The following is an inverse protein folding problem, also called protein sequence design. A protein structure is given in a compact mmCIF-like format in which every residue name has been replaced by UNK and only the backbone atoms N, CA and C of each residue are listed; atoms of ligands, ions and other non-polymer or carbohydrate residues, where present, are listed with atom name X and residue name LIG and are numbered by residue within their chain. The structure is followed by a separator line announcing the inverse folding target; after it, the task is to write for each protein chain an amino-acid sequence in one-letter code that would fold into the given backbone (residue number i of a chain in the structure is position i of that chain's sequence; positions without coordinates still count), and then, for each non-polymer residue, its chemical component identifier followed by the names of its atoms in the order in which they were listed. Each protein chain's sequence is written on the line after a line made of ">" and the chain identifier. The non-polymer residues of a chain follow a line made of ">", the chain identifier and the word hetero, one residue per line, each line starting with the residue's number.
data_IF_737419793669
#
_entry.id   IF_737419793669
#
_cell.length_a   1.000
_cell.length_b   1.000
_cell.length_c   1.000
_cell.angle_alpha   90.00
_cell.angle_beta   90.00
_cell.angle_gamma   90.00
#
_symmetry.space_group_name_H-M   'P 1'
#
loop_
_entity.id
_entity.type
_entity.pdbx_description
1 polymer ?
#
# COMPACT_ATOMS: atom_id res chain seq x y z
N UNK A 1 -31.51 31.11 -44.88
CA UNK A 1 -30.76 31.21 -43.80
C UNK A 1 -31.88 30.30 -42.69
N UNK A 2 -32.93 29.45 -43.08
CA UNK A 2 -33.10 28.97 -41.73
C UNK A 2 -32.42 27.34 -41.38
N UNK A 3 -31.71 26.85 -42.22
CA UNK A 3 -31.68 25.14 -41.92
C UNK A 3 -30.25 25.52 -41.05
N UNK A 4 -28.85 26.75 -40.93
CA UNK A 4 -27.82 26.60 -40.09
C UNK A 4 -28.40 26.88 -39.04
N UNK A 5 -29.03 27.70 -38.30
CA UNK A 5 -29.84 27.44 -36.66
C UNK A 5 -30.31 26.04 -36.21
N UNK A 6 -30.50 25.15 -36.88
CA UNK A 6 -31.21 23.57 -36.07
C UNK A 6 -30.14 23.15 -36.35
N UNK A 7 -29.33 22.99 -37.10
CA UNK A 7 -28.38 21.69 -36.77
C UNK A 7 -27.44 22.60 -35.50
N UNK A 8 -27.16 23.79 -35.32
CA UNK A 8 -26.42 24.43 -34.25
C UNK A 8 -27.21 23.76 -32.80
N UNK A 9 -28.69 24.18 -33.05
CA UNK A 9 -29.28 23.75 -32.13
C UNK A 9 -29.10 22.16 -31.03
N UNK A 10 -29.42 21.44 -32.34
CA UNK A 10 -29.21 19.88 -32.15
C UNK A 10 -28.10 19.37 -31.99
N UNK A 11 -26.77 20.19 -31.75
CA UNK A 11 -25.75 19.85 -31.50
C UNK A 11 -25.53 20.45 -29.93
N UNK A 12 -26.29 21.11 -29.50
CA UNK A 12 -26.41 21.97 -28.25
C UNK A 12 -27.18 21.68 -27.22
N UNK A 13 -28.09 20.65 -27.80
CA UNK A 13 -28.92 19.88 -26.76
C UNK A 13 -28.39 18.41 -26.88
N UNK A 14 -27.52 17.66 -27.43
CA UNK A 14 -26.77 16.52 -27.37
C UNK A 14 -25.36 16.62 -26.34
N UNK A 15 -25.16 17.82 -25.81
CA UNK A 15 -24.07 18.06 -24.61
C UNK A 15 -25.03 18.47 -23.36
N UNK A 16 -26.30 18.08 -23.25
CA UNK A 16 -26.71 18.55 -21.84
C UNK A 16 -27.00 17.19 -21.40
N UNK A 17 -27.36 16.01 -22.22
CA UNK A 17 -28.16 14.61 -22.04
C UNK A 17 -27.60 13.29 -21.42
N UNK A 18 -26.14 13.83 -21.33
CA UNK A 18 -25.08 12.81 -20.50
C UNK A 18 -25.34 13.64 -19.06
N UNK A 19 -26.02 14.18 -18.44
CA UNK A 19 -25.68 14.85 -17.15
C UNK A 19 -26.82 14.81 -16.63
N UNK A 20 -27.29 13.20 -16.89
CA UNK A 20 -28.67 12.60 -15.87
C UNK A 20 -28.34 11.27 -16.00
N UNK A 21 -27.06 10.85 -15.49
CA UNK A 21 -27.31 9.46 -14.60
C UNK A 21 -26.35 9.60 -13.37
N UNK A 22 -27.29 9.74 -12.45
CA UNK A 22 -27.13 9.97 -10.77
C UNK A 22 -25.46 8.78 -10.51
N UNK A 23 -24.48 9.19 -10.27
CA UNK A 23 -23.62 9.45 -9.16
C UNK A 23 -22.82 10.47 -8.71
N UNK A 24 -23.67 11.24 -7.76
CA UNK A 24 -22.53 12.53 -7.84
C UNK A 24 -21.54 12.15 -6.37
N UNK A 25 -20.57 11.91 -6.24
CA UNK A 25 -19.59 12.16 -5.29
C UNK A 25 -18.37 11.28 -5.32
N UNK A 26 -18.48 10.45 -6.46
CA UNK A 26 -16.79 9.53 -6.98
C UNK A 26 -16.11 9.57 -7.95
N UNK A 27 -16.33 10.39 -8.72
CA UNK A 27 -16.33 11.00 -10.15
C UNK A 27 -15.01 11.66 -10.59
N UNK A 28 -15.10 13.04 -9.71
CA UNK A 28 -13.76 14.04 -9.74
C UNK A 28 -12.61 13.37 -9.59
N UNK A 29 -12.45 12.82 -8.74
CA UNK A 29 -10.75 11.79 -7.94
C UNK A 29 -10.49 11.14 -9.24
N UNK A 30 -11.58 10.30 -9.99
CA UNK A 30 -11.16 8.82 -10.88
C UNK A 30 -11.03 9.44 -12.10
N UNK A 31 -11.01 10.96 -12.87
CA UNK A 31 -10.91 12.12 -13.60
C UNK A 31 -9.50 12.23 -13.39
N UNK A 32 -9.27 13.23 -12.38
CA UNK A 32 -7.95 13.58 -11.85
C UNK A 32 -6.53 12.35 -11.91
N UNK A 33 -6.91 11.69 -11.17
CA UNK A 33 -5.84 10.57 -11.01
C UNK A 33 -5.66 9.66 -12.39
N UNK A 34 -6.56 9.01 -13.02
CA UNK A 34 -6.58 9.29 -14.48
C UNK A 34 -5.49 9.90 -15.17
N UNK A 35 -5.75 11.38 -15.81
CA UNK A 35 -5.33 12.39 -16.32
C UNK A 35 -4.10 12.00 -15.60
N UNK A 36 -3.32 12.25 -13.92
CA UNK A 36 -1.92 12.19 -13.78
C UNK A 36 -1.49 11.48 -13.62
N UNK A 37 -2.21 9.75 -14.15
CA UNK A 37 -1.32 8.44 -14.51
C UNK A 37 -1.10 8.64 -15.74
N UNK A 38 -1.77 9.19 -16.87
CA UNK A 38 -1.51 9.23 -18.10
C UNK A 38 -0.29 9.97 -18.07
N UNK A 39 -0.42 11.40 -17.69
CA UNK A 39 0.96 12.11 -17.91
C UNK A 39 2.07 11.94 -16.93
N UNK A 40 2.12 10.99 -15.90
CA UNK A 40 3.05 10.50 -15.31
C UNK A 40 3.69 9.29 -16.19
N UNK A 41 2.97 8.06 -16.97
CA UNK A 41 3.43 7.72 -17.25
C UNK A 41 4.11 7.88 -19.09
N UNK A 42 3.40 9.04 -19.43
CA UNK A 42 4.02 9.64 -21.14
C UNK A 42 5.83 10.61 -20.59
N UNK A 43 5.32 11.18 -19.32
CA UNK A 43 7.00 11.64 -18.75
C UNK A 43 7.59 10.35 -18.52
N UNK A 44 7.71 9.35 -17.83
CA UNK A 44 8.55 8.23 -17.28
C UNK A 44 8.58 7.46 -18.16
N UNK A 45 7.71 7.35 -19.41
CA UNK A 45 8.00 6.27 -20.64
C UNK A 45 9.48 7.10 -21.66
N UNK A 46 9.00 8.30 -21.91
CA UNK A 46 9.89 8.86 -22.61
C UNK A 46 11.50 9.40 -21.74
N UNK A 47 11.38 9.09 -20.77
CA UNK A 47 12.60 9.64 -19.59
C UNK A 47 13.90 8.28 -20.35
N UNK A 48 15.22 9.08 -20.07
CA UNK A 48 16.38 8.36 -20.63
C UNK A 48 16.47 7.94 -22.18
N UNK A 49 15.28 8.10 -22.78
CA UNK A 49 16.08 9.16 -24.28
C UNK A 49 16.62 10.24 -24.55
N UNK A 50 18.09 9.79 -25.02
CA UNK A 50 18.86 10.93 -25.75
C UNK A 50 18.65 11.50 -26.70
N UNK A 51 18.80 12.12 -27.26
CA UNK A 51 18.27 12.94 -28.67
C UNK A 51 18.72 12.48 -30.01
N UNK A 52 20.12 11.83 -30.10
CA UNK A 52 20.41 11.00 -31.24
C UNK A 52 19.33 10.01 -31.42
N UNK A 53 18.90 9.13 -30.64
CA UNK A 53 17.91 8.06 -30.52
C UNK A 53 16.44 8.50 -30.97
N UNK A 54 15.98 9.34 -30.07
CA UNK A 54 15.02 10.12 -30.58
C UNK A 54 14.91 10.61 -32.39
N UNK A 55 16.11 11.54 -32.69
CA UNK A 55 16.10 12.01 -34.05
C UNK A 55 16.46 10.36 -35.16
N UNK A 56 16.82 9.37 -34.45
CA UNK A 56 16.90 8.37 -35.41
C UNK A 56 15.49 7.82 -35.34
N UNK A 57 14.73 7.66 -34.30
CA UNK A 57 13.56 7.00 -34.06
C UNK A 57 12.80 8.04 -35.03
N UNK A 58 12.78 9.35 -35.32
CA UNK A 58 11.98 10.34 -35.93
C UNK A 58 12.17 9.71 -37.83
N UNK A 59 13.67 9.65 -37.46
CA UNK A 59 13.94 9.62 -39.53
C UNK A 59 13.50 8.06 -40.28
N UNK A 60 13.07 6.80 -39.00
CA UNK A 60 12.96 5.32 -39.75
C UNK A 60 11.43 5.71 -39.63
N UNK A 61 10.25 6.03 -38.38
CA UNK A 61 9.32 5.68 -37.88
C UNK A 61 8.72 7.70 -37.97
N UNK A 62 8.37 8.05 -39.16
CA UNK A 62 8.14 9.72 -38.97
C UNK A 62 6.85 9.77 -38.94
N UNK A 63 6.69 10.77 -37.80
CA UNK A 63 5.21 10.91 -37.60
C UNK A 63 3.99 10.18 -38.37
N UNK A 64 3.32 9.70 -38.61
CA UNK A 64 1.98 9.39 -39.52
C UNK A 64 0.66 10.58 -38.90
N UNK A 65 0.70 10.70 -37.76
CA UNK A 65 -0.27 11.06 -37.01
C UNK A 65 -1.81 10.41 -36.25
N UNK A 66 -1.14 9.71 -35.87
CA UNK A 66 -1.48 8.16 -34.95
C UNK A 66 -0.61 8.33 -33.43
N UNK A 67 -1.49 9.22 -32.85
CA UNK A 67 -0.99 9.33 -31.46
C UNK A 67 -1.35 8.19 -30.61
N UNK A 68 -0.32 6.84 -30.09
CA UNK A 68 -0.53 5.90 -28.99
C UNK A 68 -1.38 6.66 -28.03
N UNK A 69 -2.44 6.28 -27.65
CA UNK A 69 -2.82 7.08 -26.21
C UNK A 69 -1.99 5.95 -25.38
N UNK A 70 -2.02 6.77 -24.24
CA UNK A 70 -1.06 5.65 -22.90
C UNK A 70 -1.78 4.42 -22.34
N UNK A 71 -3.13 4.67 -22.41
CA UNK A 71 -4.00 3.61 -22.52
C UNK A 71 -3.46 2.29 -23.37
N UNK A 72 -3.58 2.61 -24.98
CA UNK A 72 -3.23 1.66 -25.94
C UNK A 72 -1.85 0.71 -25.62
N UNK A 73 -1.20 1.94 -24.99
CA UNK A 73 0.47 0.83 -24.76
C UNK A 73 0.40 0.19 -23.39
N UNK A 74 -0.48 0.61 -22.69
CA UNK A 74 -0.37 0.12 -20.94
C UNK A 74 -1.20 -1.46 -20.68
N UNK A 75 -2.09 -1.72 -21.38
CA UNK A 75 -2.83 -2.93 -21.74
C UNK A 75 -1.83 -3.99 -22.42
N UNK A 76 -2.15 -5.77 -21.64
CA UNK A 76 -1.42 -6.58 -22.60
C UNK A 76 -1.25 -6.97 -23.72
N UNK A 77 -2.48 -6.15 -24.24
CA UNK A 77 -2.81 -6.31 -25.95
C UNK A 77 -1.55 -5.08 -26.71
N UNK A 78 -1.55 -4.31 -26.45
CA UNK A 78 -0.33 -2.96 -26.74
C UNK A 78 0.88 -4.13 -27.16
N UNK A 79 0.99 -5.53 -26.29
CA UNK A 79 2.52 -6.29 -26.61
C UNK A 79 2.26 -7.34 -28.19
N UNK A 80 0.71 -7.12 -28.47
CA UNK A 80 -0.22 -7.83 -29.92
C UNK A 80 0.03 -6.77 -30.91
N UNK A 81 0.09 -5.81 -30.53
CA UNK A 81 0.33 -4.68 -31.63
C UNK A 81 1.50 -4.32 -32.35
N UNK A 82 1.18 -4.48 -33.72
CA UNK A 82 2.12 -4.61 -34.70
C UNK A 82 3.69 -3.53 -34.22
N UNK A 83 5.05 -4.23 -33.98
CA UNK A 83 5.95 -3.50 -33.55
C UNK A 83 6.38 -2.22 -34.24
N UNK A 84 6.47 -2.28 -35.15
CA UNK A 84 6.57 -0.66 -36.12
C UNK A 84 5.52 0.80 -35.28
N UNK A 85 3.88 0.01 -35.56
CA UNK A 85 3.35 0.95 -35.26
C UNK A 85 3.23 1.18 -33.43
N UNK A 86 3.89 0.27 -32.96
CA UNK A 86 4.01 0.80 -31.17
C UNK A 86 5.02 1.87 -31.48
N UNK A 87 5.96 1.34 -32.50
CA UNK A 87 7.36 2.96 -32.80
C UNK A 87 6.92 4.40 -33.43
N UNK A 88 5.92 4.19 -34.32
CA UNK A 88 5.51 4.84 -35.04
C UNK A 88 4.57 6.19 -34.07
N UNK A 89 3.97 5.34 -32.69
CA UNK A 89 2.95 6.40 -32.14
C UNK A 89 3.86 6.87 -30.49
N UNK A 90 5.12 5.70 -30.38
CA UNK A 90 5.73 6.01 -29.33
C UNK A 90 6.63 7.28 -29.80
N UNK A 91 7.36 7.08 -30.75
CA UNK A 91 8.12 8.59 -31.71
C UNK A 91 7.36 9.58 -31.43
N UNK A 92 6.44 9.95 -31.96
CA UNK A 92 5.17 10.96 -32.16
C UNK A 92 5.24 11.23 -30.50
N UNK A 93 5.01 10.40 -29.72
CA UNK A 93 4.71 10.66 -27.96
C UNK A 93 6.16 11.41 -27.70
N UNK A 94 7.68 10.54 -28.12
CA UNK A 94 8.54 11.30 -27.40
C UNK A 94 9.02 12.94 -27.83
N UNK A 95 8.26 12.81 -29.38
CA UNK A 95 8.36 14.62 -29.62
C UNK A 95 7.51 15.57 -28.90
N UNK A 96 6.49 14.70 -28.91
CA UNK A 96 5.68 15.74 -27.87
C UNK A 96 6.04 16.30 -26.76
N UNK A 97 6.53 15.00 -26.11
CA UNK A 97 6.96 15.40 -24.89
C UNK A 97 8.32 16.13 -24.73
N UNK A 98 9.09 16.02 -26.06
CA UNK A 98 10.55 16.56 -25.59
C UNK A 98 9.85 18.37 -25.99
N UNK A 99 8.87 18.90 -26.57
CA UNK A 99 8.34 20.18 -26.41
C UNK A 99 7.52 20.43 -25.60
N UNK A 100 6.62 19.65 -24.62
CA UNK A 100 5.51 19.96 -23.61
C UNK A 100 5.94 19.39 -22.63
N UNK A 101 7.46 19.28 -22.35
CA UNK A 101 8.15 18.59 -20.93
C UNK A 101 7.73 19.82 -19.70
N UNK A 102 8.23 20.72 -20.20
CA UNK A 102 7.77 21.34 -18.48
C UNK A 102 6.73 22.02 -18.63
N UNK A 103 5.76 22.36 -19.36
CA UNK A 103 3.99 22.34 -19.16
C UNK A 103 3.58 21.32 -18.88
N UNK A 104 4.06 20.18 -19.28
CA UNK A 104 3.36 18.35 -18.42
C UNK A 104 3.89 18.44 -17.12
N UNK A 105 5.05 18.50 -16.61
CA UNK A 105 5.45 18.89 -15.20
C UNK A 105 4.61 19.67 -14.92
N UNK A 106 4.83 21.56 -14.97
CA UNK A 106 3.76 22.20 -14.09
C UNK A 106 2.19 21.84 -13.84
N UNK A 107 2.07 21.00 -14.78
CA UNK A 107 0.72 20.43 -14.53
C UNK A 107 0.57 19.35 -13.57
N UNK A 108 1.09 18.30 -13.73
CA UNK A 108 1.63 17.51 -12.37
C UNK A 108 1.58 18.23 -10.92
N UNK A 109 2.87 19.04 -10.72
CA UNK A 109 2.69 19.93 -10.33
C UNK A 109 1.16 20.73 -9.25
N UNK A 110 0.95 21.26 -10.36
CA UNK A 110 -0.43 22.02 -10.36
C UNK A 110 -1.57 20.50 -9.55
N UNK A 111 -1.19 19.54 -9.89
CA UNK A 111 -2.71 18.74 -9.54
C UNK A 111 -2.53 18.00 -8.47
N UNK A 112 -1.03 18.21 -7.85
CA UNK A 112 -0.79 17.25 -6.34
C UNK A 112 -0.97 18.52 -5.56
N UNK A 113 -0.16 20.33 -5.70
CA UNK A 113 -0.49 21.28 -5.33
C UNK A 113 -2.08 21.54 -4.86
N UNK A 114 -2.62 21.22 -5.40
CA UNK A 114 -4.39 21.26 -5.43
C UNK A 114 -4.75 20.34 -4.71
N UNK A 115 -4.19 19.12 -4.68
CA UNK A 115 -4.69 18.07 -3.47
C UNK A 115 -5.67 17.44 -4.02
N UNK A 116 -5.88 17.30 -5.28
CA UNK A 116 -6.84 16.49 -6.14
C UNK A 116 -6.74 15.28 -6.37
N UNK A 117 -5.54 14.19 -5.49
CA UNK A 117 -5.34 13.13 -5.68
C UNK A 117 -4.31 12.53 -4.97
N UNK A 118 -5.12 11.29 -4.52
CA UNK A 118 -4.54 10.47 -2.86
C UNK A 118 -3.39 9.97 -4.25
N UNK A 119 -2.30 9.75 -4.15
CA UNK A 119 -1.06 9.08 -4.66
C UNK A 119 -0.97 8.29 -3.23
N UNK A 120 -1.12 7.31 -3.51
CA UNK A 120 -1.21 6.04 -2.56
C UNK A 120 -0.05 5.31 -2.75
N UNK A 121 0.29 4.69 -1.53
CA UNK A 121 1.64 3.62 -2.44
C UNK A 121 1.48 2.28 -3.36
N UNK A 122 0.07 2.06 -3.14
CA UNK A 122 -0.18 0.83 -4.24
C UNK A 122 -0.31 1.86 -5.68
N UNK A 123 -1.35 3.19 -5.83
CA UNK A 123 -1.08 3.70 -6.96
C UNK A 123 0.09 3.61 -7.84
N UNK A 124 1.07 4.18 -7.20
CA UNK A 124 2.79 4.68 -7.77
C UNK A 124 3.53 3.37 -7.87
N UNK A 125 3.10 2.42 -7.64
CA UNK A 125 3.50 1.00 -7.49
C UNK A 125 3.05 0.57 -9.19
N UNK A 126 1.50 0.32 -9.36
CA UNK A 126 0.64 0.38 -10.69
C UNK A 126 1.65 0.99 -11.63
N UNK A 127 2.01 2.30 -11.19
CA UNK A 127 2.28 3.62 -12.48
C UNK A 127 3.83 2.96 -12.78
N UNK A 128 4.32 2.38 -11.67
CA UNK A 128 5.77 2.34 -11.76
C UNK A 128 5.86 0.33 -12.50
N UNK A 129 5.34 -0.21 -12.14
CA UNK A 129 4.90 -1.61 -13.31
C UNK A 129 4.52 -1.27 -14.52
N UNK A 130 3.49 -0.69 -14.99
CA UNK A 130 3.18 0.24 -15.99
C UNK A 130 4.16 0.50 -17.20
N UNK A 131 4.95 1.15 -16.45
CA UNK A 131 6.12 2.01 -17.03
C UNK A 131 7.13 1.72 -17.08
N UNK A 132 7.49 0.10 -16.79
CA UNK A 132 8.56 -0.81 -16.76
C UNK A 132 8.20 -1.56 -18.02
N UNK A 133 6.70 -2.18 -18.05
CA UNK A 133 6.35 -3.00 -18.89
C UNK A 133 6.46 -2.25 -20.27
N UNK A 134 5.61 -1.09 -20.33
CA UNK A 134 6.17 -0.52 -21.64
C UNK A 134 7.24 0.30 -22.15
N UNK A 135 8.16 0.64 -21.67
CA UNK A 135 9.55 0.74 -21.83
C UNK A 135 9.79 -0.54 -22.17
N UNK A 136 9.99 -1.61 -21.26
CA UNK A 136 11.00 -3.09 -22.22
C UNK A 136 10.35 -3.16 -23.53
N UNK A 137 8.45 -3.17 -23.52
CA UNK A 137 7.97 -3.29 -24.95
C UNK A 137 8.44 -2.39 -26.01
N UNK A 138 9.23 -1.12 -25.39
CA UNK A 138 9.43 -0.05 -26.32
C UNK A 138 10.87 -0.66 -26.87
N UNK A 139 11.61 -1.19 -25.61
CA UNK A 139 13.16 -1.10 -25.93
C UNK A 139 13.26 -2.61 -26.63
N UNK A 140 12.40 -3.69 -26.68
CA UNK A 140 12.41 -4.75 -27.58
C UNK A 140 12.22 -4.75 -28.96
N UNK A 141 11.27 -3.37 -29.19
CA UNK A 141 11.10 -3.10 -30.61
C UNK A 141 11.54 -2.24 -31.69
N UNK A 142 12.64 -1.11 -30.31
CA UNK A 142 13.76 -0.52 -31.06
C UNK A 142 14.96 -1.74 -31.08
N UNK A 143 15.09 -2.63 -30.72
CA UNK A 143 16.62 -3.59 -31.02
C UNK A 143 15.77 -4.40 -32.60
N UNK A 144 14.24 -5.02 -32.70
CA UNK A 144 14.04 -5.51 -33.67
C UNK A 144 14.00 -4.97 -34.63
N UNK A 145 13.81 -2.78 -35.06
CA UNK A 145 13.37 -2.54 -35.76
C UNK A 145 15.24 -2.07 -36.31
N UNK A 146 16.06 -2.75 -35.50
CA UNK A 146 17.35 -2.66 -36.30
C UNK A 146 18.24 -0.91 -36.49
N UNK A 147 17.38 -0.11 -35.76
CA UNK A 147 18.34 1.19 -35.84
C UNK A 147 19.53 1.64 -36.06
N UNK A 148 20.55 0.64 -35.86
CA UNK A 148 22.00 0.89 -36.65
C UNK A 148 22.49 0.68 -35.73
N UNK A 149 24.14 -0.03 -35.68
CA UNK A 149 24.73 -0.20 -34.26
C UNK A 149 25.05 0.96 -33.48
N UNK A 150 25.33 2.32 -34.16
CA UNK A 150 25.29 3.30 -33.36
C UNK A 150 24.40 3.52 -32.71
N UNK A 151 23.37 3.18 -32.39
CA UNK A 151 22.08 3.26 -31.69
C UNK A 151 22.30 2.13 -29.91
N UNK A 152 23.30 1.21 -30.38
CA UNK A 152 23.26 0.48 -29.20
C UNK A 152 23.55 0.87 -27.81
N UNK A 153 24.29 2.08 -27.79
CA UNK A 153 24.49 2.16 -26.50
C UNK A 153 23.07 3.44 -26.00
N UNK A 154 22.36 3.94 -27.09
CA UNK A 154 21.43 4.70 -26.77
C UNK A 154 20.45 3.86 -26.07
N UNK A 155 20.00 2.69 -26.96
CA UNK A 155 19.42 1.64 -26.21
C UNK A 155 19.62 1.05 -24.92
N UNK A 156 20.62 1.05 -24.87
CA UNK A 156 21.35 0.71 -23.49
C UNK A 156 21.08 1.54 -22.07
N UNK A 157 21.48 2.74 -22.52
CA UNK A 157 20.99 3.83 -21.63
C UNK A 157 19.76 3.81 -21.10
N UNK A 158 18.54 3.58 -22.41
CA UNK A 158 16.92 3.81 -21.98
C UNK A 158 17.00 2.62 -21.35
N UNK A 159 17.32 1.69 -21.11
CA UNK A 159 17.46 0.10 -20.66
C UNK A 159 18.01 -0.05 -19.43
N UNK A 160 18.68 0.97 -18.92
CA UNK A 160 19.34 1.37 -17.55
C UNK A 160 18.56 1.95 -16.63
N UNK A 161 17.86 2.94 -17.51
CA UNK A 161 16.62 4.27 -16.96
C UNK A 161 15.75 3.07 -16.58
N UNK A 162 15.38 1.98 -16.78
CA UNK A 162 14.51 0.87 -16.59
C UNK A 162 14.48 0.25 -15.52
N UNK A 163 15.44 -0.38 -15.78
CA UNK A 163 16.10 -0.98 -14.11
C UNK A 163 16.10 -0.16 -13.26
N UNK A 164 16.87 1.25 -13.52
CA UNK A 164 16.52 2.45 -12.15
C UNK A 164 15.44 2.00 -11.48
N UNK A 165 13.87 2.75 -12.76
CA UNK A 165 12.51 2.62 -12.17
C UNK A 165 12.66 1.10 -11.26
N UNK A 166 12.45 0.15 -11.85
CA UNK A 166 12.55 -0.87 -11.33
C UNK A 166 13.14 -1.26 -9.62
N UNK A 167 14.67 -0.83 -9.67
CA UNK A 167 14.78 -0.85 -8.40
C UNK A 167 14.63 0.10 -7.33
N UNK A 168 14.28 1.07 -7.90
CA UNK A 168 13.18 1.93 -6.75
C UNK A 168 12.20 1.32 -6.28
N UNK A 169 11.41 0.74 -7.16
CA UNK A 169 10.04 -0.10 -7.07
C UNK A 169 10.48 -1.14 -6.22
N UNK A 170 11.50 -1.99 -6.07
CA UNK A 170 11.61 -3.33 -5.64
C UNK A 170 11.94 -2.41 -4.07
N UNK A 171 12.62 -1.41 -3.89
CA UNK A 171 13.31 -1.08 -2.68
C UNK A 171 12.31 -0.45 -2.47
N UNK A 172 11.19 0.08 -2.23
CA UNK A 172 9.92 0.73 -1.77
C UNK A 172 9.12 -0.42 -0.92
N UNK A 173 9.11 -1.68 -2.20
CA UNK A 173 8.21 -2.92 -1.60
C UNK A 173 9.05 -3.60 -0.52
N UNK A 174 10.39 -4.08 -0.33
CA UNK A 174 11.25 -4.56 0.33
C UNK A 174 11.39 -3.34 2.14
N UNK A 175 10.78 -1.80 1.82
CA UNK A 175 10.92 -1.08 2.90
C UNK A 175 9.22 -1.07 3.77
N UNK A 176 8.49 -1.52 2.85
CA UNK A 176 7.36 -2.22 3.34
C UNK A 176 7.15 -3.31 4.24
N UNK A 177 7.85 -4.27 3.67
CA UNK A 177 8.07 -5.99 3.99
C UNK A 177 8.96 -5.24 5.19
N UNK A 178 9.82 -4.55 5.62
CA UNK A 178 10.51 -4.17 7.19
C UNK A 178 9.52 -3.63 8.07
N UNK A 179 9.32 -2.66 7.29
CA UNK A 179 7.67 -1.86 8.50
C UNK A 179 6.74 -3.49 8.82
N UNK A 180 6.54 -3.93 7.99
CA UNK A 180 5.43 -4.91 8.34
C UNK A 180 6.32 -5.69 9.21
N UNK A 181 7.21 -6.59 9.27
CA UNK A 181 7.62 -7.13 9.86
C UNK A 181 8.56 -6.72 11.04
N UNK A 182 8.72 -5.61 11.40
CA UNK A 182 8.83 -4.57 12.59
C UNK A 182 7.64 -4.37 13.37
N UNK A 183 6.99 -4.45 12.76
CA UNK A 183 5.37 -4.33 13.94
C UNK A 183 5.17 -6.17 14.22
N UNK A 184 5.44 -6.96 13.53
CA UNK A 184 4.98 -7.89 14.02
C UNK A 184 6.07 -8.30 15.32
N UNK A 185 7.03 -8.02 14.88
CA UNK A 185 8.44 -8.17 16.20
C UNK A 185 7.83 -7.65 16.93
N UNK A 186 7.28 -5.89 16.95
CA UNK A 186 7.15 -5.06 18.17
C UNK A 186 6.04 -6.24 18.93
N UNK A 187 4.78 -5.97 18.09
CA UNK A 187 3.82 -7.08 18.74
C UNK A 187 4.19 -8.42 19.65
N UNK A 188 4.76 -9.08 19.14
CA UNK A 188 5.43 -10.08 19.78
C UNK A 188 6.06 -9.64 20.75
N UNK A 189 7.11 -9.26 21.15
CA UNK A 189 7.81 -8.92 22.23
C UNK A 189 6.75 -7.93 22.81
N UNK A 190 6.45 -6.51 22.90
CA UNK A 190 5.17 -6.19 23.60
C UNK A 190 4.31 -7.30 24.53
N UNK A 191 3.57 -8.30 23.67
CA UNK A 191 3.02 -9.07 24.58
C UNK A 191 3.78 -10.68 25.48
N UNK A 192 5.18 -10.81 24.81
CA UNK A 192 5.87 -11.55 25.78
C UNK A 192 6.35 -10.65 26.88
N UNK A 193 6.45 -9.71 26.92
CA UNK A 193 6.97 -8.36 28.19
C UNK A 193 5.58 -8.50 29.30
N UNK A 194 4.50 -8.40 28.51
CA UNK A 194 2.92 -8.08 29.06
C UNK A 194 2.90 -9.25 29.87
N UNK A 195 3.04 -10.99 29.23
CA UNK A 195 3.62 -12.04 29.90
C UNK A 195 4.45 -11.89 31.02
N UNK A 196 5.50 -11.89 31.02
CA UNK A 196 6.47 -11.12 31.83
C UNK A 196 5.77 -11.06 33.36
N UNK A 197 5.44 -9.47 32.70
CA UNK A 197 4.77 -9.16 34.17
C UNK A 197 3.59 -9.09 34.50
N UNK A 198 2.81 -10.13 33.98
CA UNK A 198 1.81 -10.64 35.00
C UNK A 198 2.62 -11.52 35.60
N UNK A 199 3.91 -12.45 35.28
CA UNK A 199 3.96 -13.91 35.88
C UNK A 199 4.95 -13.16 37.10
N UNK A 200 5.73 -11.59 37.15
CA UNK A 200 5.94 -11.03 37.97
C UNK A 200 5.04 -10.65 38.92
N UNK A 201 3.94 -10.04 38.68
CA UNK A 201 2.95 -9.55 39.78
C UNK A 201 2.18 -10.48 40.25
N UNK A 202 1.72 -11.93 39.48
CA UNK A 202 1.44 -12.71 40.26
C UNK A 202 2.64 -13.93 41.47
N UNK A 203 3.71 -13.34 41.30
CA UNK A 203 4.69 -14.51 41.38
C UNK A 203 4.91 -13.67 43.26
N UNK A 204 5.18 -11.98 42.51
CA UNK A 204 4.88 -11.05 44.05
C UNK A 204 3.47 -10.87 44.95
N UNK A 205 2.44 -11.74 44.46
CA UNK A 205 1.34 -11.65 44.73
C UNK A 205 1.48 -12.10 46.25
N UNK A 206 2.25 -11.19 47.49
CA UNK A 206 2.62 -12.03 48.97
C UNK A 206 1.03 -11.99 50.10
N UNK A 207 -0.21 -12.46 49.12
CA UNK A 207 -1.40 -13.03 49.87
C UNK A 207 -0.82 -14.30 50.43
N UNK A 208 0.35 -15.20 49.78
CA UNK A 208 0.60 -16.16 50.74
C UNK A 208 1.90 -16.18 51.30
N UNK A 209 2.50 -15.11 51.62
CA UNK A 209 3.41 -15.07 52.82
C UNK A 209 2.81 -13.95 53.80
N UNK A 210 1.38 -13.14 53.71
CA UNK A 210 1.31 -12.35 54.60
C UNK A 210 0.33 -13.15 55.37
N UNK A 211 -0.31 -13.95 54.86
CA UNK A 211 -1.47 -15.11 55.10
C UNK A 211 -0.08 -15.87 56.20
N UNK A 212 0.85 -16.41 55.85
CA UNK A 212 1.79 -17.06 57.00
C UNK A 212 2.25 -16.77 57.53
N UNK A 213 2.48 -14.82 57.77
CA UNK A 213 2.95 -14.41 58.91
C UNK A 213 1.70 -14.23 59.96
N UNK A 214 0.76 -13.56 59.22
CA UNK A 214 -0.39 -13.95 59.95
C UNK A 214 -0.86 -15.17 60.99
N UNK A 215 -0.48 -16.03 60.22
CA UNK A 215 -1.04 -17.61 61.30
C UNK A 215 0.17 -18.18 61.50
N UNK A 216 1.40 -17.57 61.09
CA UNK A 216 2.84 -17.93 63.07
C UNK A 216 2.59 -16.60 63.97
N UNK A 217 1.91 -15.27 63.43
CA UNK A 217 1.51 -14.18 64.58
C UNK A 217 0.35 -14.92 65.70
N UNK A 218 -0.57 -15.50 65.05
CA UNK A 218 -1.98 -16.53 65.36
C UNK A 218 -1.03 -17.36 66.37
N UNK A 219 -0.18 -18.04 66.21
CA UNK A 219 0.58 -18.83 67.60
C UNK A 219 1.05 -18.66 68.02
N UNK A 220 2.22 -17.51 67.57
CA UNK A 220 3.26 -17.41 68.91
C UNK A 220 2.42 -16.04 70.31
N UNK A 221 1.23 -15.00 69.53
CA UNK A 221 1.21 -13.92 70.13
C UNK A 221 -0.24 -14.56 70.71
N UNK A 222 -0.81 -15.16 72.08
CA UNK A 222 -2.08 -15.39 72.79
C UNK A 222 -2.06 -14.45 73.76
N UNK A 223 -3.03 -13.22 73.23
CA UNK A 223 -3.19 -12.13 73.89
C UNK A 223 -4.37 -11.66 73.43
N UNK A 224 -5.55 -12.44 74.00
CA UNK A 224 -6.54 -11.66 74.44
C UNK A 224 -7.84 -12.03 73.70
N UNK A 225 -8.64 -12.90 73.43
CA UNK A 225 -10.28 -12.91 73.54
C UNK A 225 -10.14 -14.71 73.25
N UNK A 226 -10.86 -15.43 74.01
CA UNK A 226 -11.11 -16.79 74.05
C UNK A 226 -12.59 -16.41 73.02
N UNK A 227 -12.93 -16.77 71.75
CA UNK A 227 -14.46 -16.52 71.60
C UNK A 227 -15.09 -17.81 72.11
N UNK A 228 -16.21 -16.93 72.80
CA UNK A 228 -17.17 -18.03 73.30
C UNK A 228 -17.67 -19.28 72.87
N UNK A 229 -17.70 -19.24 71.82
CA UNK A 229 -17.88 -20.35 70.83
C UNK A 229 -16.74 -21.41 70.74
N UNK A 230 -15.68 -21.30 71.02
CA UNK A 230 -14.24 -22.45 71.37
C UNK A 230 -14.51 -23.20 72.23
N UNK A 231 -15.13 -21.96 73.82
CA UNK A 231 -15.66 -23.05 74.83
C UNK A 231 -16.92 -23.85 74.89
N UNK A 232 -17.89 -23.67 73.75
CA UNK A 232 -19.37 -24.50 73.44
C UNK A 232 -18.86 -25.92 72.84
N UNK A 233 -17.79 -25.76 71.43
CA UNK A 233 -17.38 -26.86 71.04
C UNK A 233 -16.35 -27.44 71.55
N UNK A 234 -15.47 -27.11 72.21
CA UNK A 234 -14.91 -27.85 73.17
C UNK A 234 -15.77 -28.65 74.62
N UNK A 235 -16.27 -27.88 75.20
CA UNK A 235 -17.82 -28.93 76.28
C UNK A 235 -18.68 -29.83 75.16
N UNK A 236 -19.12 -29.73 74.09
CA UNK A 236 -19.64 -30.25 73.24
C UNK A 236 -18.80 -31.63 72.53
N UNK A 237 -17.07 -31.76 72.31
CA UNK A 237 -16.58 -32.58 72.32
C UNK A 237 -16.32 -33.46 73.31
N UNK A 238 -16.16 -33.09 74.49
CA UNK A 238 -16.29 -33.81 75.85
C UNK A 238 -17.48 -34.47 76.07
N UNK A 239 -18.27 -33.52 75.84
CA UNK A 239 -19.81 -34.53 76.16
C UNK A 239 -19.95 -35.43 75.19
N UNK A 240 -19.46 -35.32 73.84
CA UNK A 240 -19.36 -36.64 73.09
C UNK A 240 -18.49 -37.70 73.27
N UNK A 241 -17.23 -37.53 73.79
CA UNK A 241 -16.46 -38.11 73.74
C UNK A 241 -16.90 -38.97 75.12
N UNK A 242 -17.19 -38.68 76.07
CA UNK A 242 -17.99 -39.25 77.28
C UNK A 242 -19.43 -40.21 77.03
N UNK A 243 -19.73 -39.15 76.11
CA UNK A 243 -20.99 -40.79 75.33
C UNK A 243 -20.55 -41.69 74.57
N UNK A 244 -19.22 -41.43 73.87
CA UNK A 244 -18.63 -42.68 73.14
C UNK A 244 -18.38 -43.82 74.32
N UNK A 245 -17.21 -43.02 75.24
CA UNK A 245 -16.48 -44.19 76.16
C UNK A 245 -17.50 -44.92 77.28
N UNK A 246 -18.94 -44.14 77.43
CA UNK A 246 -19.73 -44.65 78.09
C UNK A 246 -20.79 -45.91 77.29
N UNK A 247 -20.48 -46.24 76.19
CA UNK A 247 -21.16 -47.20 75.52
C UNK A 247 -20.35 -48.56 75.92
N UNK A 248 -20.57 -49.25 76.66
CA UNK A 248 -19.99 -50.70 76.56
C UNK A 248 -19.94 -51.58 75.08
N UNK A 249 -19.28 -51.48 74.33
CA UNK A 249 -19.02 -52.81 73.23
C UNK A 249 -19.91 -53.96 73.45
N UNK A 250 -20.79 -54.07 72.36
CA UNK A 250 -21.57 -54.80 72.44
C UNK A 250 -21.66 -55.47 70.81
#
# INVERSE_FOLDING_TARGET
>A
MRVRYLVVLSCLLLGLVVLAAAQEQQTVSGDAQQRYRQLSLTLLVSAGLDAGLLRRLEQVFPAAGRSLSPEEVTTPLARIVDQQALLEGATQLFLQVREDRQALRAQLDQMEAEQQLELTPAFLSALSEDTIVVRNALADAMVYASLGEDMAASIQAYRAHTVMIRNTLEFNEFQAELDRLTGEAIASVGGKLDAYQRMFDDELNTGNFDRRIRSAELIYLPEGQFDPRAGVVTEEMMRNMILLESQPHR
#
